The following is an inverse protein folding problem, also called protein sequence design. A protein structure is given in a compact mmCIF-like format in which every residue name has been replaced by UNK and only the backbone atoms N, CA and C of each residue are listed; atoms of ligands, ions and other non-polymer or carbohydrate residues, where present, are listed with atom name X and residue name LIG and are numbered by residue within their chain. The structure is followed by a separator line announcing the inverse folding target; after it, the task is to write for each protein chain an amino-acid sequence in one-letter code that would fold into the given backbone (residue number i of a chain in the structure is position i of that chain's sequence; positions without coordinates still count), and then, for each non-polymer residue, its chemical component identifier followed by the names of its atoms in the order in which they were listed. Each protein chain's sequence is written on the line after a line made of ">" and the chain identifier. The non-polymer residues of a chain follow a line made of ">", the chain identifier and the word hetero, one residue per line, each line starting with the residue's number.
data_IF_607521827584
#
_entry.id   IF_607521827584
#
_cell.length_a   1.000
_cell.length_b   1.000
_cell.length_c   1.000
_cell.angle_alpha   90.00
_cell.angle_beta   90.00
_cell.angle_gamma   90.00
#
_symmetry.space_group_name_H-M   'P 1'
#
loop_
_entity.id
_entity.type
_entity.pdbx_description
1 polymer ?
#
# COMPACT_ATOMS: atom_id res chain seq x y z
N UNK A 1 20.62 -49.48 11.84
CA UNK A 1 19.21 -48.75 12.44
C UNK A 1 19.42 -47.77 12.05
N UNK A 2 18.63 -46.66 11.00
CA UNK A 2 19.13 -45.33 11.02
C UNK A 2 18.23 -44.28 12.16
N UNK A 3 19.05 -43.87 12.74
CA UNK A 3 18.13 -43.25 14.04
C UNK A 3 17.80 -41.91 13.94
N UNK A 4 18.02 -41.38 12.18
CA UNK A 4 17.36 -40.02 12.06
C UNK A 4 16.05 -40.57 11.60
N UNK A 5 15.50 -41.54 11.57
CA UNK A 5 13.99 -41.65 10.80
C UNK A 5 13.12 -41.54 12.80
N UNK A 6 13.59 -41.87 13.64
CA UNK A 6 13.45 -42.28 15.09
C UNK A 6 13.20 -40.27 15.20
N UNK A 7 13.79 -39.81 14.62
CA UNK A 7 14.00 -37.89 15.16
C UNK A 7 12.33 -36.98 14.33
N UNK A 8 11.61 -36.80 15.29
CA UNK A 8 10.37 -35.82 15.43
C UNK A 8 11.18 -34.12 14.51
N UNK A 9 11.78 -34.35 13.27
CA UNK A 9 11.91 -32.91 12.76
C UNK A 9 11.27 -32.49 12.41
N UNK A 10 11.50 -30.92 12.55
CA UNK A 10 10.30 -30.06 11.93
C UNK A 10 10.40 -29.63 10.33
N UNK A 11 9.14 -29.88 9.50
CA UNK A 11 8.62 -29.92 8.55
C UNK A 11 8.05 -28.68 7.99
N UNK A 12 8.48 -27.98 6.87
CA UNK A 12 7.71 -26.90 6.76
C UNK A 12 8.21 -26.66 5.12
N UNK A 13 7.29 -26.04 3.98
CA UNK A 13 7.56 -25.73 2.90
C UNK A 13 7.87 -24.11 2.74
N UNK A 14 7.75 -23.62 4.15
CA UNK A 14 8.18 -22.39 4.27
C UNK A 14 9.84 -21.81 3.83
N UNK A 15 10.08 -21.37 2.90
CA UNK A 15 11.50 -21.04 2.68
C UNK A 15 12.19 -20.20 3.24
N UNK A 16 13.18 -20.83 3.55
CA UNK A 16 14.64 -20.17 4.45
C UNK A 16 14.49 -18.48 4.02
N UNK A 17 14.99 -18.54 2.48
CA UNK A 17 14.73 -17.17 1.85
C UNK A 17 14.09 -16.63 1.62
N UNK A 18 13.91 -15.11 1.91
CA UNK A 18 12.72 -14.47 0.93
C UNK A 18 12.16 -14.58 -0.12
N UNK A 19 13.05 -14.18 -0.76
CA UNK A 19 13.07 -13.50 -2.17
C UNK A 19 11.59 -12.66 -2.22
N UNK A 20 11.79 -11.53 -1.67
CA UNK A 20 10.68 -10.42 -1.65
C UNK A 20 10.52 -10.07 -2.92
N UNK A 21 11.34 -9.62 -3.72
CA UNK A 21 11.20 -8.84 -4.84
C UNK A 21 10.03 -9.56 -5.79
N UNK A 22 10.55 -10.57 -6.10
CA UNK A 22 9.66 -11.69 -7.07
C UNK A 22 8.08 -11.93 -6.38
N UNK A 23 8.18 -12.26 -4.90
CA UNK A 23 7.38 -13.05 -3.95
C UNK A 23 6.27 -11.73 -3.47
N UNK A 24 6.72 -10.59 -3.46
CA UNK A 24 5.58 -9.45 -2.62
C UNK A 24 4.73 -8.84 -3.98
N UNK A 25 4.79 -8.41 -5.18
CA UNK A 25 4.27 -8.36 -6.76
C UNK A 25 3.04 -9.14 -6.71
N UNK A 26 3.13 -10.72 -6.39
CA UNK A 26 2.38 -11.92 -6.98
C UNK A 26 1.24 -11.83 -5.27
N UNK A 27 1.74 -11.61 -3.96
CA UNK A 27 1.07 -11.26 -2.98
C UNK A 27 0.20 -10.20 -3.04
N UNK A 28 0.37 -8.61 -3.32
CA UNK A 28 -0.21 -7.66 -3.73
C UNK A 28 -1.05 -7.93 -4.68
N UNK A 29 -0.98 -8.85 -5.92
CA UNK A 29 -1.85 -8.85 -7.07
C UNK A 29 -2.99 -9.66 -6.41
N UNK A 30 -2.97 -10.26 -6.09
CA UNK A 30 -3.99 -11.35 -4.88
C UNK A 30 -4.46 -10.33 -4.08
N UNK A 31 -3.98 -9.56 -3.03
CA UNK A 31 -5.22 -9.09 -2.34
C UNK A 31 -6.17 -7.98 -3.70
N UNK A 32 -5.67 -6.92 -4.40
CA UNK A 32 -6.42 -6.66 -5.15
C UNK A 32 -7.18 -7.42 -6.13
N UNK A 33 -7.11 -8.67 -6.37
CA UNK A 33 -8.05 -9.75 -6.86
C UNK A 33 -9.11 -9.44 -6.66
N UNK A 34 -10.44 -9.64 -7.47
CA UNK A 34 -11.54 -9.82 -7.29
C UNK A 34 -11.97 -10.82 -6.49
N UNK A 35 -11.23 -12.11 -6.21
CA UNK A 35 -11.88 -12.80 -5.45
C UNK A 35 -11.19 -12.57 -3.56
N UNK A 36 -9.98 -12.17 -3.48
CA UNK A 36 -9.54 -11.89 -2.27
C UNK A 36 -10.27 -10.40 -1.78
N UNK A 37 -10.25 -9.59 -2.53
CA UNK A 37 -10.63 -7.54 -2.32
C UNK A 37 -10.27 -7.50 -0.77
N UNK A 38 -9.11 -7.66 -0.55
CA UNK A 38 -8.53 -7.73 1.12
C UNK A 38 -9.14 -6.31 1.71
N UNK A 39 -9.09 -5.16 1.29
CA UNK A 39 -9.57 -4.04 1.37
C UNK A 39 -10.69 -3.75 1.79
N UNK A 40 -12.09 -4.31 1.04
CA UNK A 40 -13.34 -4.14 1.55
C UNK A 40 -13.90 -5.60 2.35
N UNK A 41 -13.24 -6.76 2.75
CA UNK A 41 -13.11 -7.81 3.12
C UNK A 41 -12.79 -7.32 4.94
N UNK A 42 -11.48 -6.51 4.91
CA UNK A 42 -11.00 -5.88 6.27
C UNK A 42 -11.92 -4.80 6.48
N UNK A 43 -12.89 -4.21 5.58
CA UNK A 43 -14.01 -2.98 6.15
C UNK A 43 -15.09 -4.21 6.76
N UNK A 44 -15.50 -4.72 5.55
CA UNK A 44 -16.86 -5.64 6.72
C UNK A 44 -16.31 -6.31 7.85
N UNK A 45 -15.49 -7.40 8.00
CA UNK A 45 -14.72 -7.64 9.20
C UNK A 45 -14.76 -6.62 10.72
N UNK A 46 -15.13 -5.06 10.08
CA UNK A 46 -14.97 -4.54 11.54
C UNK A 46 -16.67 -3.41 11.20
N UNK A 47 -17.15 -3.90 10.51
CA UNK A 47 -18.88 -2.72 10.38
C UNK A 47 -19.48 -2.94 11.90
N UNK A 48 -18.93 -3.76 12.90
CA UNK A 48 -20.08 -3.89 14.20
C UNK A 48 -19.01 -3.18 15.07
N UNK A 49 -17.63 -2.69 14.58
CA UNK A 49 -16.69 -2.11 15.85
C UNK A 49 -17.64 -1.20 16.19
N UNK A 50 -17.40 -0.70 18.10
CA UNK A 50 -17.88 0.41 18.64
C UNK A 50 -16.92 1.93 18.59
N UNK A 51 -16.03 1.31 17.81
CA UNK A 51 -14.75 2.58 17.51
C UNK A 51 -14.41 2.77 16.50
N UNK A 52 -14.44 3.96 15.63
CA UNK A 52 -13.61 4.33 13.95
C UNK A 52 -12.67 5.10 14.36
N UNK A 53 -11.46 4.84 14.16
CA UNK A 53 -10.35 5.39 13.03
C UNK A 53 -10.22 5.99 11.91
N UNK A 54 -9.89 7.43 12.27
CA UNK A 54 -9.98 7.84 10.90
C UNK A 54 -8.44 8.52 10.55
N UNK A 55 -7.64 7.96 9.60
CA UNK A 55 -6.53 8.91 8.96
C UNK A 55 -6.74 9.40 7.88
N UNK A 56 -6.77 10.87 7.84
CA UNK A 56 -6.91 11.95 6.36
C UNK A 56 -5.65 12.03 5.66
N UNK A 57 -5.40 11.65 4.84
CA UNK A 57 -4.53 11.64 3.47
C UNK A 57 -4.28 13.29 3.40
N UNK A 58 -2.93 13.47 3.49
CA UNK A 58 -2.31 15.01 3.01
C UNK A 58 -2.35 14.75 1.50
N UNK A 59 -2.81 15.50 0.40
CA UNK A 59 -2.85 15.04 -0.74
C UNK A 59 -1.53 14.67 -1.21
N UNK A 60 -0.21 13.84 -1.95
CA UNK A 60 0.57 15.12 -2.67
C UNK A 60 0.35 15.32 -3.85
N UNK A 61 1.30 16.29 -4.76
CA UNK A 61 0.70 16.93 -5.81
C UNK A 61 1.64 16.10 -6.68
N UNK A 62 -0.01 15.83 -8.20
CA UNK A 62 -0.04 15.08 -8.83
C UNK A 62 1.24 15.43 -10.06
N UNK A 63 2.69 15.65 -9.74
CA UNK A 63 3.54 16.70 -10.96
C UNK A 63 4.42 16.00 -11.05
N UNK A 64 4.59 14.55 -10.31
CA UNK A 64 5.94 14.13 -10.25
C UNK A 64 6.58 12.57 -9.92
N UNK A 65 7.54 12.31 -9.84
CA UNK A 65 7.65 10.46 -9.57
C UNK A 65 7.82 10.79 -7.65
N UNK A 66 7.43 9.54 -7.49
CA UNK A 66 7.39 9.32 -6.10
C UNK A 66 9.22 9.46 -5.52
N UNK A 67 9.45 9.68 -4.31
CA UNK A 67 10.77 10.12 -4.00
C UNK A 67 10.50 9.46 -2.12
N UNK A 68 11.83 9.13 -1.79
CA UNK A 68 11.62 8.42 -0.31
C UNK A 68 10.74 8.76 0.67
N UNK A 69 10.92 10.37 0.68
CA UNK A 69 10.14 11.31 1.40
C UNK A 69 8.40 10.54 1.64
N UNK A 70 7.72 10.36 0.70
CA UNK A 70 6.44 9.43 -0.30
C UNK A 70 6.29 8.25 0.53
N UNK A 71 7.48 7.51 0.37
CA UNK A 71 8.03 6.11 0.89
C UNK A 71 7.99 6.43 2.43
N UNK A 72 8.11 6.97 3.19
CA UNK A 72 8.42 7.01 4.44
C UNK A 72 6.97 7.27 5.11
N UNK A 73 6.62 8.59 4.65
CA UNK A 73 5.04 8.98 4.87
C UNK A 73 3.73 8.15 5.06
N UNK A 74 4.07 7.15 3.72
CA UNK A 74 3.10 6.24 3.37
C UNK A 74 3.08 4.99 3.95
N UNK A 75 4.16 4.35 4.20
CA UNK A 75 4.60 3.54 5.23
C UNK A 75 4.24 4.00 6.54
N UNK A 76 4.39 4.87 6.90
CA UNK A 76 4.08 5.50 8.66
C UNK A 76 2.57 5.15 8.87
N UNK A 77 2.02 5.97 7.78
CA UNK A 77 0.50 5.60 7.99
C UNK A 77 -0.31 4.72 7.73
N UNK A 78 0.09 3.70 6.83
CA UNK A 78 -0.46 2.40 6.73
C UNK A 78 0.16 1.46 8.00
N UNK A 79 1.29 1.70 9.00
CA UNK A 79 1.64 1.37 9.94
C UNK A 79 0.56 1.66 11.60
N UNK A 80 0.27 3.01 11.10
CA UNK A 80 -0.71 3.17 12.04
C UNK A 80 -2.40 2.47 11.64
N UNK A 81 -2.56 2.77 10.85
CA UNK A 81 -4.16 2.43 10.34
C UNK A 81 -4.39 0.79 10.71
N UNK A 82 -3.04 0.16 10.61
CA UNK A 82 -3.00 -1.20 10.53
C UNK A 82 -3.43 -1.78 12.14
N UNK A 83 -2.32 -1.16 12.89
CA UNK A 83 -2.15 -0.90 14.32
C UNK A 83 -3.77 -0.47 14.88
N UNK A 84 -4.52 0.85 14.22
CA UNK A 84 -6.10 0.45 14.76
C UNK A 84 -6.81 -0.79 14.60
N UNK A 85 -6.70 -1.10 13.44
CA UNK A 85 -7.62 -2.08 12.20
C UNK A 85 -7.58 -3.20 13.69
N UNK A 86 -5.85 -4.32 13.87
CA UNK A 86 -5.51 -4.58 14.60
C UNK A 86 -6.29 -4.88 15.95
N UNK A 87 -6.54 -3.45 16.70
CA UNK A 87 -7.25 -3.10 17.99
C UNK A 87 -8.73 -3.30 18.01
N UNK A 88 -9.27 -3.64 17.00
CA UNK A 88 -10.62 -4.00 16.59
C UNK A 88 -11.20 -2.83 16.31
N UNK A 89 -10.74 -1.82 15.82
CA UNK A 89 -11.15 -0.68 15.78
C UNK A 89 -11.68 -0.70 13.91
N UNK A 90 -12.78 0.51 13.72
CA UNK A 90 -13.18 0.25 12.03
C UNK A 90 -11.88 1.42 11.47
N UNK A 91 -11.51 1.12 11.08
CA UNK A 91 -10.87 1.96 10.14
C UNK A 91 -10.86 2.73 8.78
N UNK A 92 -10.40 3.87 8.23
CA UNK A 92 -10.61 4.53 7.02
C UNK A 92 -9.62 5.48 7.20
N UNK A 93 -8.94 4.86 5.70
CA UNK A 93 -8.30 5.71 4.81
C UNK A 93 -8.10 5.95 3.50
N UNK A 94 -8.21 7.01 2.87
CA UNK A 94 -8.73 7.71 1.63
C UNK A 94 -7.20 8.15 1.25
N UNK A 95 -6.25 7.72 0.39
CA UNK A 95 -5.50 8.60 -0.15
C UNK A 95 -6.12 10.07 -1.20
N UNK A 96 -5.63 11.22 -1.03
CA UNK A 96 -6.11 12.11 -1.69
C UNK A 96 -4.85 12.49 -3.32
N UNK A 97 -4.79 13.44 -3.56
CA UNK A 97 -4.12 13.92 -4.81
C UNK A 97 -4.53 15.39 -5.02
N UNK A 98 -3.21 16.04 -5.11
CA UNK A 98 -3.33 17.46 -5.28
C UNK A 98 -3.11 17.91 -6.80
N UNK A 99 -4.16 18.35 -7.56
CA UNK A 99 -4.44 18.34 -9.15
C UNK A 99 -4.07 19.82 -9.59
N UNK A 100 -4.19 20.83 -8.66
CA UNK A 100 -4.30 22.21 -9.21
C UNK A 100 -3.10 22.83 -8.36
N UNK A 101 -2.80 24.11 -8.98
CA UNK A 101 -2.02 25.43 -9.09
C UNK A 101 -0.84 25.15 -9.82
N UNK A 102 0.19 26.49 -9.83
CA UNK A 102 0.95 26.76 -10.58
C UNK A 102 2.02 25.97 -10.60
N UNK A 103 2.40 24.71 -9.92
CA UNK A 103 3.41 23.61 -10.06
C UNK A 103 3.14 22.74 -11.40
N UNK A 104 2.10 22.83 -11.31
CA UNK A 104 1.03 21.74 -12.35
C UNK A 104 1.33 22.64 -13.85
N UNK A 105 1.02 23.83 -13.54
CA UNK A 105 0.55 24.58 -15.24
C UNK A 105 2.13 24.60 -15.62
N UNK A 106 3.24 25.35 -14.62
CA UNK A 106 4.32 25.24 -15.10
C UNK A 106 4.75 23.80 -15.77
N UNK A 107 4.79 22.97 -15.13
CA UNK A 107 4.86 21.64 -15.48
C UNK A 107 4.47 21.04 -16.90
N UNK A 108 3.51 21.61 -17.31
CA UNK A 108 2.34 21.43 -18.30
C UNK A 108 3.22 22.69 -19.59
N UNK A 109 3.76 23.59 -19.17
CA UNK A 109 4.85 24.41 -19.79
C UNK A 109 5.97 23.72 -20.24
N UNK A 110 6.04 23.42 -19.66
CA UNK A 110 7.64 22.59 -19.97
C UNK A 110 7.55 21.60 -20.86
N UNK A 111 6.54 20.84 -20.36
CA UNK A 111 5.86 19.76 -21.90
C UNK A 111 5.65 20.19 -22.62
N UNK A 112 5.13 20.85 -22.82
CA UNK A 112 4.49 21.55 -24.40
C UNK A 112 5.14 22.30 -25.12
N UNK A 113 6.51 23.03 -24.13
CA UNK A 113 8.13 22.95 -25.31
C UNK A 113 7.15 24.24 -26.41
N UNK A 114 8.02 24.24 -27.42
CA UNK A 114 8.03 24.69 -29.03
C UNK A 114 6.14 24.16 -29.42
N UNK A 115 5.63 23.72 -28.79
CA UNK A 115 4.15 23.39 -29.56
C UNK A 115 3.25 24.74 -29.50
N UNK A 116 3.28 25.24 -28.56
CA UNK A 116 3.25 26.95 -27.96
C UNK A 116 3.19 27.86 -28.77
N UNK A 117 4.75 27.33 -30.00
CA UNK A 117 4.79 28.94 -30.64
C UNK A 117 4.63 28.28 -32.13
N UNK A 118 3.88 27.72 -32.01
CA UNK A 118 3.51 27.24 -33.49
C UNK A 118 1.83 27.27 -33.61
N UNK A 119 0.68 27.73 -33.13
CA UNK A 119 -0.30 27.95 -32.66
C UNK A 119 -1.17 29.19 -32.58
#
# INVERSE_FOLDING_TARGET
>A
MDYKETLLLPQTEFPMRGNLPQNEPARYAKWFSKESNAYARMIENRQNAPQTFILHDGPPYANGHIHIGHALNKVLKDIIVKTHYFFGEKVRYVPGWDCHGLPIEQQVEKNLGKEKKDA
#
